data_IF_644864346684
#
_entry.id   IF_644864346684
#
_cell.length_a   1.000
_cell.length_b   1.000
_cell.length_c   1.000
_cell.angle_alpha   90.00
_cell.angle_beta   90.00
_cell.angle_gamma   90.00
#
_symmetry.space_group_name_H-M   'P 1'
#
loop_
_entity.id
_entity.type
_entity.pdbx_description
1 polymer ?
#
# COMPACT_ATOMS: atom_id res chain seq x y z
N UNK A 1 28.33 -13.30 -0.41
CA UNK A 1 26.66 -13.52 -0.91
C UNK A 1 26.77 -12.95 -2.66
N UNK A 2 27.22 -11.43 -2.86
CA UNK A 2 27.39 -11.03 -4.12
C UNK A 2 27.88 -11.57 -5.19
N UNK A 3 28.80 -12.81 -4.68
CA UNK A 3 29.42 -13.35 -5.37
C UNK A 3 28.73 -14.93 -5.81
N UNK A 4 28.52 -15.71 -4.33
CA UNK A 4 27.91 -16.80 -4.82
C UNK A 4 26.08 -16.68 -5.13
N UNK A 5 25.27 -16.05 -3.99
CA UNK A 5 23.98 -15.56 -4.65
C UNK A 5 23.94 -15.07 -5.93
N UNK A 6 24.04 -13.83 -6.04
CA UNK A 6 23.96 -12.86 -6.84
C UNK A 6 24.62 -13.10 -8.17
N UNK A 7 26.08 -13.92 -8.31
CA UNK A 7 26.76 -14.19 -9.32
C UNK A 7 27.66 -13.26 -10.09
N UNK A 8 27.95 -12.17 -9.48
CA UNK A 8 29.21 -11.09 -9.22
C UNK A 8 30.41 -11.69 -9.48
N UNK A 9 31.72 -11.01 -10.33
CA UNK A 9 32.60 -11.67 -10.43
C UNK A 9 33.34 -10.25 -11.07
N UNK A 10 34.57 -10.91 -11.14
CA UNK A 10 35.87 -9.68 -11.94
C UNK A 10 35.69 -8.37 -11.34
N UNK A 11 35.84 -7.24 -11.71
CA UNK A 11 36.00 -6.01 -11.94
C UNK A 11 34.77 -5.11 -11.21
N UNK A 12 33.04 -5.92 -11.02
CA UNK A 12 32.09 -5.19 -10.45
C UNK A 12 32.50 -6.29 -9.05
N UNK A 13 32.52 -6.95 -8.66
CA UNK A 13 32.69 -7.71 -7.80
C UNK A 13 34.03 -6.92 -7.06
N UNK A 14 35.21 -6.54 -7.21
CA UNK A 14 36.53 -6.29 -7.01
C UNK A 14 36.07 -4.40 -6.40
N UNK A 15 34.80 -4.22 -7.55
CA UNK A 15 34.75 -2.73 -6.91
C UNK A 15 33.92 -2.22 -6.04
N UNK A 16 32.78 -3.15 -5.29
CA UNK A 16 32.05 -3.61 -4.43
C UNK A 16 32.68 -3.80 -3.04
N UNK A 17 33.63 -4.46 -3.14
CA UNK A 17 34.84 -4.75 -2.05
C UNK A 17 35.12 -3.26 -2.08
N UNK A 18 36.09 -2.41 -2.40
CA UNK A 18 36.64 -1.39 -2.53
C UNK A 18 35.37 -0.32 -2.05
N UNK A 19 34.64 -0.67 -2.00
CA UNK A 19 32.82 0.10 -1.63
C UNK A 19 32.61 -0.03 0.03
N UNK A 20 33.02 -1.28 0.02
CA UNK A 20 32.89 -1.78 1.54
C UNK A 20 33.57 -1.45 2.91
N UNK A 21 35.06 -1.59 2.02
CA UNK A 21 36.60 -1.67 3.02
C UNK A 21 37.43 -0.90 3.11
N UNK A 22 38.11 0.06 4.37
CA UNK A 22 38.78 0.74 4.39
C UNK A 22 38.08 2.05 4.87
N UNK A 23 36.30 2.31 5.06
CA UNK A 23 35.43 2.64 5.40
C UNK A 23 35.88 3.45 7.31
N UNK A 24 35.58 4.50 7.29
CA UNK A 24 35.19 4.75 8.51
C UNK A 24 34.42 5.99 8.92
N UNK A 25 33.79 6.64 9.92
CA UNK A 25 33.11 7.99 10.40
C UNK A 25 33.49 8.72 11.06
N UNK A 26 33.43 9.98 11.22
CA UNK A 26 33.19 10.94 12.12
C UNK A 26 31.49 11.81 12.41
N UNK A 27 31.36 12.49 13.07
CA UNK A 27 30.31 13.29 13.34
C UNK A 27 30.78 14.82 13.84
N UNK A 28 30.45 15.61 12.83
CA UNK A 28 30.49 16.91 12.97
C UNK A 28 29.21 17.95 13.08
N UNK A 29 29.43 18.79 14.13
CA UNK A 29 28.45 19.43 14.72
C UNK A 29 29.10 20.74 15.21
N UNK A 30 28.73 21.68 13.97
CA UNK A 30 29.53 23.03 13.98
C UNK A 30 30.72 22.96 13.55
N UNK A 31 31.48 23.60 14.44
CA UNK A 31 33.07 23.41 14.45
C UNK A 31 33.67 22.58 15.14
N UNK A 32 32.78 21.47 15.66
CA UNK A 32 33.52 20.57 16.64
C UNK A 32 33.38 19.12 16.01
N UNK A 33 34.45 18.31 15.71
CA UNK A 33 34.47 17.31 15.13
C UNK A 33 34.93 15.97 16.34
N UNK A 34 34.17 14.33 16.04
CA UNK A 34 34.42 13.47 16.68
C UNK A 34 36.19 12.82 16.14
N UNK A 35 36.12 12.18 17.07
CA UNK A 35 37.39 11.03 16.57
C UNK A 35 36.97 10.58 15.47
N UNK A 36 37.94 9.79 13.95
CA UNK A 36 37.34 9.15 12.97
C UNK A 36 37.79 7.52 13.59
N UNK A 37 36.67 6.78 13.26
CA UNK A 37 36.19 5.36 13.47
C UNK A 37 35.57 4.72 12.48
N UNK A 38 36.77 3.34 12.57
CA UNK A 38 36.56 2.57 11.61
C UNK A 38 34.99 1.81 11.58
N UNK A 39 34.55 1.28 10.46
CA UNK A 39 32.78 0.96 10.07
C UNK A 39 32.93 -0.57 9.44
N UNK A 40 32.92 -1.22 10.17
CA UNK A 40 32.88 -3.00 9.83
C UNK A 40 31.92 -3.24 9.02
N UNK A 41 30.81 -2.99 9.35
CA UNK A 41 29.54 -3.48 8.79
C UNK A 41 28.37 -2.12 8.83
N UNK A 42 27.12 -2.44 8.16
CA UNK A 42 26.22 -1.99 6.92
C UNK A 42 26.94 -0.87 6.09
N UNK A 43 25.46 -0.27 5.62
CA UNK A 43 25.84 0.84 4.53
C UNK A 43 25.82 1.77 4.65
N UNK A 44 25.71 3.33 4.35
CA UNK A 44 25.64 4.73 4.84
C UNK A 44 24.66 5.17 4.22
N UNK A 45 23.45 5.79 4.87
CA UNK A 45 22.47 6.18 4.89
C UNK A 45 22.63 7.29 3.95
N UNK A 46 21.42 7.24 3.24
CA UNK A 46 21.52 8.28 2.35
C UNK A 46 22.53 8.03 0.67
N UNK A 47 22.85 6.65 0.75
CA UNK A 47 23.66 5.98 -0.14
C UNK A 47 22.70 5.68 -1.17
N UNK A 48 22.90 6.14 -2.58
CA UNK A 48 22.33 5.41 -3.80
C UNK A 48 21.87 3.98 -3.66
N UNK A 49 23.55 3.28 -3.88
CA UNK A 49 23.72 2.05 -3.19
C UNK A 49 22.69 0.89 -2.20
N UNK A 50 22.74 1.85 -0.57
CA UNK A 50 22.47 1.09 0.21
C UNK A 50 21.09 0.56 -0.03
N UNK A 51 19.76 0.88 -0.96
CA UNK A 51 18.86 -0.07 -0.63
C UNK A 51 18.74 -1.21 -1.58
N UNK A 52 19.86 -1.18 -2.80
CA UNK A 52 20.04 -2.21 -3.55
C UNK A 52 20.32 -3.27 -2.85
N UNK A 53 21.67 -2.65 -1.78
CA UNK A 53 23.16 -3.58 -0.93
C UNK A 53 22.04 -4.35 -0.08
N UNK A 54 20.89 -3.73 0.54
CA UNK A 54 20.35 -4.17 1.60
C UNK A 54 19.96 -5.28 0.92
N UNK A 55 18.58 -5.29 -0.10
CA UNK A 55 17.58 -6.23 -0.79
C UNK A 55 18.29 -7.34 -1.32
N UNK A 56 19.77 -6.86 -1.29
CA UNK A 56 20.78 -8.75 -1.80
C UNK A 56 21.20 -9.01 -0.61
N UNK A 57 21.29 -8.28 -0.05
CA UNK A 57 22.09 -9.08 1.63
C UNK A 57 20.65 -9.87 2.49
N UNK A 58 19.34 -9.22 2.34
CA UNK A 58 18.08 -9.93 2.69
C UNK A 58 17.57 -11.25 2.03
N UNK A 59 18.31 -11.41 0.64
CA UNK A 59 17.58 -12.54 -0.26
C UNK A 59 17.58 -14.21 0.62
N UNK A 60 18.42 -14.33 1.36
CA UNK A 60 18.56 -15.82 1.88
C UNK A 60 17.46 -15.73 2.77
N UNK A 61 16.96 -14.73 3.62
CA UNK A 61 15.67 -14.99 4.21
C UNK A 61 14.39 -15.66 3.15
N UNK A 62 14.22 -14.69 1.98
CA UNK A 62 13.45 -15.18 1.03
C UNK A 62 13.46 -16.70 0.81
N UNK A 63 14.29 -17.68 0.90
CA UNK A 63 14.79 -19.00 0.68
C UNK A 63 13.82 -19.54 2.14
N UNK A 64 14.19 -19.50 3.22
CA UNK A 64 14.14 -19.73 4.40
C UNK A 64 12.32 -19.86 4.47
N UNK A 65 11.86 -19.13 4.07
CA UNK A 65 10.22 -18.93 3.87
C UNK A 65 9.87 -19.84 2.74
N UNK A 66 10.29 -19.65 1.44
CA UNK A 66 9.89 -20.97 0.80
C UNK A 66 9.98 -22.09 1.37
N UNK A 67 11.02 -22.37 1.54
CA UNK A 67 11.52 -23.72 2.42
C UNK A 67 10.03 -24.47 3.11
N UNK A 68 9.66 -23.36 3.69
CA UNK A 68 8.37 -23.83 4.78
C UNK A 68 7.00 -23.09 4.67
N UNK A 69 7.22 -23.01 2.78
CA UNK A 69 5.61 -22.99 2.02
C UNK A 69 5.02 -21.56 2.85
N UNK A 70 5.67 -20.88 2.96
CA UNK A 70 4.98 -19.59 3.74
C UNK A 70 5.35 -18.33 2.47
N UNK A 71 4.48 -17.99 2.38
CA UNK A 71 4.15 -16.68 1.50
C UNK A 71 4.60 -15.30 1.98
N UNK A 72 4.97 -14.47 1.38
CA UNK A 72 5.52 -13.07 2.02
C UNK A 72 5.89 -11.74 1.15
N UNK A 73 5.64 -10.89 1.74
CA UNK A 73 6.28 -9.55 0.94
C UNK A 73 7.33 -8.98 1.55
N UNK A 74 7.98 -8.24 1.09
CA UNK A 74 9.38 -7.54 1.98
C UNK A 74 9.58 -6.08 1.24
N UNK A 75 8.99 -4.89 2.33
CA UNK A 75 10.28 -3.96 1.95
C UNK A 75 10.79 -3.11 3.00
N UNK A 76 11.90 -2.64 2.40
CA UNK A 76 13.58 -2.82 3.14
C UNK A 76 13.17 -3.64 4.18
N UNK A 77 13.13 -3.42 5.31
CA UNK A 77 13.55 -3.90 6.76
C UNK A 77 12.12 -4.55 7.11
N UNK A 78 10.64 -4.48 6.77
CA UNK A 78 9.08 -4.54 6.86
C UNK A 78 9.14 -5.51 6.16
N UNK A 79 9.05 -6.98 6.78
CA UNK A 79 8.87 -8.36 6.07
C UNK A 79 7.42 -8.53 6.51
N UNK A 80 6.03 -9.00 5.75
CA UNK A 80 5.03 -9.29 6.23
C UNK A 80 4.83 -10.67 5.71
N UNK A 81 4.22 -11.59 6.76
CA UNK A 81 4.25 -13.22 6.47
C UNK A 81 2.83 -13.18 6.53
N UNK A 82 2.32 -13.97 5.14
CA UNK A 82 0.89 -14.88 4.79
C UNK A 82 0.95 -16.03 4.94
N UNK A 83 -0.44 -16.31 6.10
CA UNK A 83 -0.86 -17.69 6.35
C UNK A 83 -2.19 -18.20 5.84
N UNK A 84 -2.46 -19.16 5.55
CA UNK A 84 -3.79 -19.12 5.15
C UNK A 84 -4.19 -20.70 5.95
N UNK A 85 -5.17 -20.62 6.58
CA UNK A 85 -5.93 -21.47 7.58
C UNK A 85 -7.26 -22.27 6.63
N UNK A 86 -7.26 -23.32 6.69
CA UNK A 86 -8.45 -24.01 6.72
C UNK A 86 -9.16 -24.61 8.19
N UNK A 87 -10.11 -24.26 8.40
CA UNK A 87 -11.09 -24.45 9.24
C UNK A 87 -10.77 -26.02 10.05
N UNK A 88 -10.05 -25.87 11.46
CA UNK A 88 -9.59 -26.79 12.06
C UNK A 88 -8.02 -27.70 12.22
N UNK A 89 -7.38 -27.13 10.86
CA UNK A 89 -6.19 -27.31 10.56
C UNK A 89 -5.09 -26.13 10.95
N UNK A 90 -4.28 -26.30 12.03
CA UNK A 90 -3.43 -25.39 12.79
C UNK A 90 -1.93 -25.72 12.30
N UNK A 91 -1.93 -26.92 11.79
CA UNK A 91 -0.37 -27.25 11.00
C UNK A 91 0.22 -25.92 10.17
N UNK A 92 -0.35 -25.22 9.41
CA UNK A 92 0.93 -24.12 8.95
C UNK A 92 0.88 -23.18 10.30
N UNK A 93 0.49 -22.79 11.02
CA UNK A 93 0.72 -21.93 11.75
C UNK A 93 2.49 -22.45 12.85
N UNK A 94 2.16 -23.98 13.28
CA UNK A 94 3.18 -25.14 13.69
C UNK A 94 4.66 -24.52 12.75
N UNK A 95 4.43 -24.31 11.42
CA UNK A 95 5.11 -24.10 10.24
C UNK A 95 5.46 -23.10 10.48
N UNK A 96 4.78 -21.64 10.39
CA UNK A 96 4.90 -20.33 10.85
C UNK A 96 6.25 -19.75 12.14
N UNK A 97 5.78 -20.57 13.07
CA UNK A 97 6.32 -20.66 14.14
C UNK A 97 7.99 -21.42 14.16
N UNK A 98 8.46 -22.31 13.51
CA UNK A 98 9.51 -23.31 12.85
C UNK A 98 10.25 -21.81 12.07
N UNK A 99 9.53 -21.57 11.24
CA UNK A 99 9.87 -20.34 10.30
C UNK A 99 10.56 -19.22 10.77
N UNK A 100 9.50 -18.66 12.13
CA UNK A 100 10.41 -17.59 12.83
C UNK A 100 11.13 -17.75 13.42
N UNK A 101 11.26 -19.16 14.44
CA UNK A 101 12.82 -19.35 14.46
C UNK A 101 13.68 -19.33 13.48
N UNK A 102 13.84 -19.86 12.68
CA UNK A 102 14.75 -20.36 11.28
C UNK A 102 15.28 -18.86 10.91
N UNK A 103 14.40 -17.74 10.86
CA UNK A 103 14.44 -16.77 10.76
C UNK A 103 15.71 -15.89 11.50
N UNK A 104 14.62 -15.93 12.83
CA UNK A 104 15.72 -15.33 13.70
C UNK A 104 17.06 -15.92 13.86
N UNK A 105 17.43 -17.20 13.92
CA UNK A 105 18.15 -18.32 13.85
C UNK A 105 19.32 -17.32 12.75
N UNK A 106 19.19 -17.13 11.69
CA UNK A 106 19.57 -16.56 10.35
C UNK A 106 19.77 -14.99 10.70
N UNK A 107 19.05 -14.16 10.97
CA UNK A 107 19.56 -12.57 11.70
C UNK A 107 20.50 -12.50 12.38
N UNK A 108 20.32 -13.25 13.27
CA UNK A 108 21.61 -13.76 14.67
C UNK A 108 22.81 -13.90 14.03
N UNK A 109 22.80 -14.70 13.24
CA UNK A 109 24.38 -15.49 12.44
C UNK A 109 24.80 -13.73 11.36
N UNK A 110 24.17 -12.81 10.83
CA UNK A 110 24.30 -12.18 9.91
C UNK A 110 24.18 -10.87 10.60
N UNK A 111 24.51 -10.87 11.99
CA UNK A 111 24.60 -9.37 12.57
C UNK A 111 23.09 -8.49 12.39
N UNK A 112 21.85 -9.19 12.44
CA UNK A 112 20.70 -8.56 12.62
C UNK A 112 20.15 -9.29 13.72
N UNK A 113 19.57 -8.55 13.80
CA UNK A 113 18.02 -8.97 15.35
C UNK A 113 16.61 -8.44 14.81
N UNK A 114 15.79 -9.25 15.07
CA UNK A 114 14.69 -9.50 15.01
C UNK A 114 14.29 -8.31 16.36
N UNK A 115 13.11 -7.94 15.42
CA UNK A 115 12.59 -7.02 16.69
C UNK A 115 11.41 -7.73 16.86
N UNK A 116 11.32 -8.30 17.90
CA UNK A 116 10.14 -9.08 18.45
C UNK A 116 8.83 -7.90 19.23
N UNK A 117 9.24 -6.48 19.66
CA UNK A 117 8.68 -5.83 20.12
C UNK A 117 7.90 -5.24 18.79
N UNK A 118 7.89 -5.36 17.43
CA UNK A 118 7.69 -4.41 15.98
C UNK A 118 6.90 -5.85 15.84
N UNK A 119 7.15 -7.30 16.07
CA UNK A 119 6.51 -8.11 15.24
C UNK A 119 5.52 -8.47 15.68
N UNK A 120 4.42 -8.03 14.70
CA UNK A 120 2.76 -8.31 15.58
C UNK A 120 2.13 -9.32 14.55
N UNK A 121 1.28 -9.78 14.89
CA UNK A 121 0.72 -11.08 14.67
C UNK A 121 -1.07 -9.96 14.74
N UNK A 122 -1.63 -10.57 13.07
CA UNK A 122 -2.86 -10.21 12.97
C UNK A 122 -4.12 -11.72 12.54
N UNK A 123 -5.39 -11.85 12.82
CA UNK A 123 -5.94 -12.97 12.45
C UNK A 123 -6.93 -12.09 11.11
N UNK A 124 -7.53 -12.73 9.90
CA UNK A 124 -8.44 -11.91 9.83
C UNK A 124 -9.45 -13.32 8.92
N UNK A 125 -10.93 -13.23 9.14
CA UNK A 125 -11.67 -14.20 8.95
C UNK A 125 -12.93 -14.28 10.18
N UNK A 126 -13.81 -14.94 10.09
CA UNK A 126 -14.77 -14.95 11.06
C UNK A 126 -14.52 -14.87 12.18
N UNK A 127 -15.50 -14.18 13.05
CA UNK A 127 -14.81 -13.36 14.53
C UNK A 127 -14.59 -14.90 15.28
N UNK A 128 -15.52 -16.16 14.95
CA UNK A 128 -14.88 -17.45 15.82
C UNK A 128 -14.20 -17.88 15.67
N UNK A 129 -13.80 -18.16 14.31
CA UNK A 129 -12.63 -18.78 14.08
C UNK A 129 -11.61 -18.16 14.44
N UNK A 130 -11.17 -16.48 13.85
CA UNK A 130 -10.06 -15.75 14.39
C UNK A 130 -9.95 -15.81 15.78
N UNK A 131 -10.82 -16.03 16.89
CA UNK A 131 -10.77 -16.10 18.02
C UNK A 131 -10.12 -17.98 18.86
N UNK A 132 -10.28 -19.10 17.81
CA UNK A 132 -9.55 -20.12 17.98
C UNK A 132 -8.23 -20.26 17.13
N UNK A 133 -7.85 -19.41 16.10
CA UNK A 133 -6.60 -19.26 15.78
C UNK A 133 -6.01 -18.57 16.92
N UNK A 134 -6.42 -17.29 17.23
CA UNK A 134 -5.43 -16.47 18.34
C UNK A 134 -5.32 -17.23 19.73
N UNK A 135 -6.20 -17.95 20.30
CA UNK A 135 -5.85 -19.02 21.18
C UNK A 135 -4.92 -19.53 20.93
N UNK A 136 -4.90 -20.24 19.61
CA UNK A 136 -3.49 -21.40 19.17
C UNK A 136 -2.77 -20.91 18.96
N UNK A 137 -2.28 -19.41 18.35
CA UNK A 137 -1.16 -18.12 18.42
C UNK A 137 -0.82 -18.31 19.94
N UNK A 138 -1.37 -17.70 21.06
CA UNK A 138 -0.82 -17.11 22.27
C UNK A 138 0.01 -18.43 22.71
N UNK A 139 -1.09 -19.62 22.23
CA UNK A 139 -0.39 -21.34 23.33
C UNK A 139 0.90 -21.62 22.68
N UNK A 140 1.38 -20.45 21.28
CA UNK A 140 2.94 -20.72 20.74
C UNK A 140 3.97 -20.05 21.10
N UNK A 141 2.86 -18.86 22.11
CA UNK A 141 3.78 -17.50 22.34
C UNK A 141 3.88 -16.65 21.45
N UNK A 142 2.86 -16.42 20.62
CA UNK A 142 2.65 -15.36 19.42
C UNK A 142 1.50 -14.83 20.14
N UNK A 143 2.49 -13.63 20.33
CA UNK A 143 0.96 -12.45 20.73
C UNK A 143 0.47 -11.69 19.76
N UNK A 144 -1.46 -12.13 19.76
CA UNK A 144 -1.69 -11.26 18.37
C UNK A 144 -2.67 -10.27 18.80
N UNK A 145 -3.01 -9.35 17.93
CA UNK A 145 -3.57 -7.66 18.25
C UNK A 145 -4.43 -7.99 17.19
N UNK A 146 -5.57 -6.95 17.60
CA UNK A 146 -6.86 -6.66 16.87
C UNK A 146 -6.76 -5.60 15.52
N UNK A 147 -5.50 -4.63 15.91
CA UNK A 147 -4.95 -3.71 14.99
C UNK A 147 -3.87 -3.72 14.79
N UNK A 148 -2.95 -3.79 13.48
CA UNK A 148 -1.53 -3.80 13.03
C UNK A 148 -1.38 -2.55 11.96
N UNK A 149 -0.25 -1.78 11.88
CA UNK A 149 0.43 -0.86 10.96
C UNK A 149 0.83 -1.89 10.51
N UNK A 150 0.94 -1.75 8.74
CA UNK A 150 1.60 -1.88 7.83
C UNK A 150 2.35 -0.83 6.56
N UNK A 151 3.22 -0.51 6.07
CA UNK A 151 3.45 0.46 5.47
C UNK A 151 2.43 1.67 5.74
N UNK A 152 2.42 2.43 6.55
CA UNK A 152 1.51 3.48 7.14
C UNK A 152 0.27 3.40 7.01
N UNK A 153 -0.12 1.92 6.88
CA UNK A 153 -1.65 1.93 6.63
C UNK A 153 -2.49 1.00 8.36
N UNK A 154 -3.30 1.25 8.97
CA UNK A 154 -3.83 0.20 10.12
C UNK A 154 -4.59 -0.41 9.54
N UNK A 155 -4.20 -1.59 9.64
CA UNK A 155 -4.96 -2.80 9.39
C UNK A 155 -5.99 -3.23 10.55
N UNK A 156 -7.45 -3.44 10.56
CA UNK A 156 -7.99 -4.21 11.88
C UNK A 156 -8.38 -5.52 11.23
N UNK A 157 -8.88 -6.10 12.23
CA UNK A 157 -8.77 -7.86 12.14
C UNK A 157 -10.53 -7.86 11.52
N UNK A 158 -11.06 -6.86 11.40
CA UNK A 158 -12.64 -6.73 10.63
C UNK A 158 -12.32 -5.82 9.31
N UNK A 159 -11.45 -5.87 8.88
CA UNK A 159 -10.98 -5.13 7.61
C UNK A 159 -11.67 -3.72 7.53
N UNK A 160 -12.40 -3.21 8.42
CA UNK A 160 -13.14 -1.96 8.65
C UNK A 160 -12.46 -0.89 8.22
N UNK A 161 -10.99 -0.74 7.99
CA UNK A 161 -10.63 0.26 8.46
C UNK A 161 -10.71 1.59 8.82
N UNK A 162 -11.78 1.53 9.97
CA UNK A 162 -11.91 3.17 11.17
C UNK A 162 -11.37 3.70 11.60
N UNK A 163 -10.25 2.64 12.42
CA UNK A 163 -8.97 3.38 12.33
C UNK A 163 -7.89 4.12 12.02
N UNK A 164 -7.21 3.55 10.63
CA UNK A 164 -6.86 4.26 10.15
C UNK A 164 -7.51 5.17 9.20
N UNK A 165 -8.86 5.63 9.46
CA UNK A 165 -9.32 7.11 8.47
C UNK A 165 -9.14 7.97 9.79
N UNK A 166 -9.53 7.54 11.22
CA UNK A 166 -9.55 7.90 12.20
C UNK A 166 -8.16 8.85 12.48
N UNK A 167 -7.45 8.19 12.08
CA UNK A 167 -6.14 8.87 12.20
C UNK A 167 -5.48 9.83 10.77
N UNK A 168 -5.95 9.22 9.23
CA UNK A 168 -5.96 10.04 8.83
C UNK A 168 -6.58 11.67 9.06
N UNK A 169 -7.95 11.05 9.32
CA UNK A 169 -8.93 12.43 9.76
C UNK A 169 -7.95 13.04 10.67
N UNK A 170 -7.61 12.95 11.75
CA UNK A 170 -6.76 13.83 13.16
C UNK A 170 -5.77 14.53 12.33
N UNK A 171 -5.12 13.42 11.72
CA UNK A 171 -3.81 14.37 10.70
C UNK A 171 -4.33 15.13 9.72
N UNK A 172 -4.89 15.13 8.94
CA UNK A 172 -5.28 16.17 7.83
C UNK A 172 -6.08 17.46 8.75
N UNK A 173 -6.92 17.31 9.74
CA UNK A 173 -7.52 18.60 9.76
C UNK A 173 -6.24 18.91 11.13
N UNK A 174 -4.79 18.34 11.78
CA UNK A 174 -4.44 19.32 12.38
C UNK A 174 -3.67 20.27 11.32
N UNK A 175 -3.30 19.75 10.25
CA UNK A 175 -2.48 20.48 9.05
C UNK A 175 -3.96 21.35 7.99
N UNK A 176 -4.64 20.76 8.37
CA UNK A 176 -6.13 22.04 7.54
C UNK A 176 -5.86 23.18 8.35
N UNK A 177 -6.02 23.22 9.84
CA UNK A 177 -6.04 24.18 10.72
C UNK A 177 -4.87 25.21 10.84
N UNK A 178 -3.11 24.04 10.40
CA UNK A 178 -2.33 25.10 10.69
C UNK A 178 -2.45 26.41 8.79
N UNK A 179 -2.98 25.12 7.90
CA UNK A 179 -2.80 25.88 6.96
C UNK A 179 -4.10 27.36 7.00
N UNK A 180 -5.19 26.86 7.14
CA UNK A 180 -5.90 28.06 7.81
C UNK A 180 -5.36 29.22 8.51
N UNK A 181 -4.60 29.30 9.21
CA UNK A 181 -3.91 30.43 9.95
C UNK A 181 -3.11 31.12 9.41
N UNK A 182 -1.91 30.41 8.02
CA UNK A 182 -1.56 31.35 7.43
C UNK A 182 -1.94 31.55 5.82
N UNK A 183 -3.23 31.28 5.77
CA UNK A 183 -3.48 31.43 4.64
C UNK A 183 -3.69 32.93 4.30
N UNK A 184 -3.82 34.20 5.28
CA UNK A 184 -3.93 35.36 4.72
C UNK A 184 -2.56 35.59 4.58
N UNK A 185 -1.57 34.56 4.47
CA UNK A 185 0.05 35.45 4.42
C UNK A 185 0.75 34.76 3.51
N UNK A 186 -0.01 34.09 3.07
CA UNK A 186 0.35 32.78 1.58
C UNK A 186 -0.32 33.27 0.56
N UNK A 187 0.26 33.29 -0.88
CA UNK A 187 -0.01 33.38 -2.19
C UNK A 187 -0.93 31.96 -2.54
N UNK A 188 -2.36 32.32 -3.25
CA UNK A 188 -3.43 31.39 -2.92
C UNK A 188 -2.35 30.13 -4.22
N UNK A 189 -1.47 29.96 -5.12
CA UNK A 189 -0.65 29.26 -5.37
C UNK A 189 0.02 28.83 -4.44
N UNK A 190 0.40 29.15 -3.60
CA UNK A 190 1.51 28.47 -2.36
C UNK A 190 0.23 27.54 -1.69
N UNK A 191 -0.72 28.56 -1.21
CA UNK A 191 -1.92 27.25 -0.73
C UNK A 191 -2.39 26.24 -1.15
N UNK A 192 -2.25 26.36 -2.57
CA UNK A 192 -2.63 25.37 -2.84
C UNK A 192 -1.87 24.04 -3.15
N UNK A 193 -0.62 24.25 -3.49
CA UNK A 193 0.62 23.47 -3.15
C UNK A 193 0.87 22.72 -1.60
N UNK A 194 0.60 23.59 -0.89
CA UNK A 194 0.33 23.41 0.52
C UNK A 194 -0.95 22.78 0.90
N UNK A 195 -2.40 22.65 0.40
CA UNK A 195 -3.26 21.60 0.57
C UNK A 195 -2.77 20.44 -0.61
N UNK A 196 -2.35 20.60 -1.62
CA UNK A 196 -2.10 19.07 -2.37
C UNK A 196 -0.86 18.53 -1.37
N UNK A 197 0.35 19.02 -0.79
CA UNK A 197 1.56 18.40 0.07
C UNK A 197 0.88 18.07 1.21
N UNK A 198 0.09 18.39 2.11
CA UNK A 198 -0.09 17.79 3.46
C UNK A 198 -1.27 17.31 3.24
N UNK A 199 -2.64 17.41 2.44
CA UNK A 199 -3.68 17.06 2.49
C UNK A 199 -4.22 15.98 1.73
N UNK A 200 -4.08 16.40 0.12
CA UNK A 200 -4.35 15.01 -0.65
C UNK A 200 -3.48 14.20 -0.73
N UNK A 201 -2.39 14.48 -0.79
CA UNK A 201 -1.06 13.15 -0.53
C UNK A 201 -1.53 12.18 0.61
N UNK A 202 -2.48 12.50 1.54
CA UNK A 202 -2.56 11.66 2.57
C UNK A 202 -4.22 11.20 2.01
N UNK A 203 -4.79 11.50 1.46
CA UNK A 203 -6.50 11.22 0.72
C UNK A 203 -5.93 10.20 0.07
N UNK A 204 -5.03 10.37 -0.83
CA UNK A 204 -4.43 9.72 -2.10
C UNK A 204 -3.98 8.76 -1.01
N UNK A 205 -3.33 8.73 -0.47
CA UNK A 205 -2.44 7.66 -0.09
C UNK A 205 -2.77 5.88 0.36
N UNK A 206 -3.34 4.63 -0.18
CA UNK A 206 -3.61 4.11 -0.19
C UNK A 206 -4.76 3.67 -0.11
N UNK A 207 -5.56 4.99 -0.76
CA UNK A 207 -6.99 4.69 -0.94
C UNK A 207 -7.70 3.80 -1.53
N UNK A 208 -6.95 3.36 -2.49
CA UNK A 208 -7.53 2.25 -2.85
C UNK A 208 -7.84 0.81 -2.16
N UNK A 209 -7.34 0.65 -0.84
CA UNK A 209 -7.64 -0.30 0.27
C UNK A 209 -9.40 0.42 0.59
N UNK A 210 -9.71 1.20 0.10
CA UNK A 210 -11.33 1.84 0.96
C UNK A 210 -11.74 1.44 0.13
N UNK A 211 -11.83 0.51 -0.98
CA UNK A 211 -12.77 -0.29 -1.81
C UNK A 211 -13.72 -0.57 -1.48
N UNK A 212 -15.27 -0.53 -1.72
CA UNK A 212 -16.47 -1.76 -1.13
C UNK A 212 -16.55 -1.22 0.37
N UNK A 213 -15.65 -0.16 0.99
CA UNK A 213 -15.99 0.11 2.63
C UNK A 213 -17.51 0.85 2.82
N UNK A 214 -18.27 0.77 3.95
CA UNK A 214 -19.36 1.92 3.86
C UNK A 214 -19.30 3.34 3.69
N UNK A 215 -20.03 3.80 2.73
CA UNK A 215 -19.86 5.46 2.84
C UNK A 215 -19.93 5.74 3.95
N UNK A 216 -20.57 5.99 5.06
CA UNK A 216 -20.31 6.45 6.28
C UNK A 216 -18.61 6.55 6.51
N UNK A 217 -17.79 5.61 5.95
CA UNK A 217 -16.17 5.93 6.59
C UNK A 217 -15.86 6.67 5.23
N UNK A 218 -16.02 6.18 4.22
CA UNK A 218 -15.57 7.36 2.80
C UNK A 218 -16.08 8.66 3.22
N UNK A 219 -16.90 9.29 3.47
CA UNK A 219 -17.82 10.02 4.13
C UNK A 219 -17.14 10.96 5.10
N UNK A 220 -15.91 10.32 5.65
CA UNK A 220 -15.19 11.22 6.74
C UNK A 220 -13.55 11.66 5.66
N UNK A 221 -13.41 10.80 4.92
CA UNK A 221 -12.24 11.21 3.95
C UNK A 221 -13.28 12.29 2.68
N UNK A 222 -14.08 12.37 2.21
CA UNK A 222 -14.77 13.62 1.74
C UNK A 222 -15.28 14.44 2.51
N UNK A 223 -15.18 14.64 4.05
CA UNK A 223 -15.50 15.48 4.40
C UNK A 223 -13.66 16.94 4.90
N UNK A 224 -12.52 16.08 4.78
CA UNK A 224 -11.45 16.71 4.75
C UNK A 224 -10.91 17.20 3.35
N UNK A 225 -11.39 16.58 1.96
CA UNK A 225 -11.65 17.27 1.40
C UNK A 225 -12.12 18.49 1.05
N UNK A 226 -13.42 18.29 1.18
CA UNK A 226 -14.49 19.48 1.10
C UNK A 226 -13.86 21.19 2.18
N UNK A 227 -13.04 20.82 3.66
CA UNK A 227 -12.80 21.22 3.86
C UNK A 227 -11.32 21.91 3.82
N UNK A 228 -10.66 21.21 2.87
CA UNK A 228 -9.64 21.84 2.02
C UNK A 228 -9.90 22.44 0.96
N UNK A 229 -10.65 21.77 -0.02
CA UNK A 229 -11.75 23.19 -0.78
C UNK A 229 -12.09 24.45 -0.16
N UNK A 230 -12.79 24.66 0.77
CA UNK A 230 -13.32 25.44 1.71
C UNK A 230 -12.07 26.49 1.90
N UNK A 231 -11.04 25.83 2.47
CA UNK A 231 -9.82 26.80 2.96
C UNK A 231 -9.39 27.38 1.57
N UNK A 232 -9.13 26.77 0.35
CA UNK A 232 -8.32 27.41 -0.53
C UNK A 232 -9.61 28.32 -1.40
N UNK A 233 -10.58 28.39 -1.48
CA UNK A 233 -11.39 28.91 -2.18
C UNK A 233 -12.24 30.50 -1.59
N UNK A 234 -11.82 29.82 0.22
CA UNK A 234 -12.61 31.16 1.19
C UNK A 234 -14.01 30.85 0.86
N UNK A 235 -15.04 29.44 0.51
CA UNK A 235 -16.16 29.13 0.73
C UNK A 235 -16.65 28.78 1.94
N UNK A 236 -17.82 29.52 2.24
CA UNK A 236 -18.58 29.72 3.81
C UNK A 236 -18.97 28.52 4.00
N UNK A 237 -19.21 28.08 5.67
CA UNK A 237 -19.01 26.63 5.92
C UNK A 237 -20.40 25.74 5.51
N UNK A 238 -21.73 27.07 5.09
CA UNK A 238 -22.48 26.50 4.63
C UNK A 238 -23.16 25.93 3.06
N UNK A 239 -22.27 26.79 2.57
CA UNK A 239 -22.62 26.85 1.27
C UNK A 239 -22.58 25.25 0.51
N UNK A 240 -23.23 25.10 -0.63
CA UNK A 240 -23.08 24.14 -1.55
C UNK A 240 -21.43 23.80 -1.84
N UNK A 241 -21.28 22.65 -1.80
CA UNK A 241 -19.28 22.38 -1.67
C UNK A 241 -19.46 21.55 -3.42
N UNK A 242 -20.08 21.13 -4.06
CA UNK A 242 -20.19 20.35 -5.18
C UNK A 242 -19.87 21.05 -6.47
N UNK A 243 -20.18 22.98 -6.02
CA UNK A 243 -19.83 23.59 -7.16
C UNK A 243 -17.93 24.16 -7.22
N UNK A 244 -17.54 24.27 -5.86
CA UNK A 244 -16.68 24.93 -5.67
C UNK A 244 -15.64 23.08 -5.62
N UNK A 245 -15.86 22.04 -6.05
CA UNK A 245 -15.22 20.85 -6.26
C UNK A 245 -15.09 20.77 -7.93
N UNK A 246 -16.07 21.39 -8.57
CA UNK A 246 -16.77 21.27 -10.22
C UNK A 246 -15.15 22.07 -10.09
N UNK A 247 -15.60 23.17 -9.43
CA UNK A 247 -14.36 24.65 -10.11
C UNK A 247 -12.92 24.14 -9.87
N UNK A 248 -12.54 23.45 -9.00
CA UNK A 248 -11.04 23.28 -8.62
C UNK A 248 -10.65 22.17 -9.33
N UNK A 249 -11.89 21.51 -10.15
CA UNK A 249 -11.73 20.21 -10.91
C UNK A 249 -11.29 18.86 -10.02
N UNK A 250 -11.85 18.90 -8.95
CA UNK A 250 -11.38 17.74 -7.78
C UNK A 250 -12.32 16.86 -7.58
N UNK A 251 -12.02 15.71 -8.04
CA UNK A 251 -12.41 14.17 -8.08
C UNK A 251 -13.00 14.01 -6.55
N UNK A 252 -14.53 13.89 -6.20
CA UNK A 252 -15.01 13.61 -4.99
C UNK A 252 -13.96 12.00 -4.74
N UNK A 253 -13.68 12.08 -3.28
CA UNK A 253 -13.18 10.47 -2.86
C UNK A 253 -13.21 9.49 -3.15
N UNK A 254 -14.65 9.44 -3.54
CA UNK A 254 -15.08 7.97 -3.73
C UNK A 254 -14.57 7.08 -5.53
N UNK A 255 -14.90 8.65 -6.12
CA UNK A 255 -14.46 8.24 -7.86
C UNK A 255 -12.69 8.22 -8.00
N UNK A 256 -11.93 8.59 -6.77
CA UNK A 256 -10.62 8.94 -6.55
C UNK A 256 -10.13 7.56 -6.12
N UNK A 257 -10.73 6.91 -5.22
CA UNK A 257 -10.77 5.29 -4.90
C UNK A 257 -10.95 4.50 -6.36
N UNK A 258 -12.08 4.78 -7.38
CA UNK A 258 -12.38 4.02 -8.95
C UNK A 258 -11.16 3.83 -9.46
N UNK A 259 -10.95 5.66 -9.51
CA UNK A 259 -9.54 5.93 -10.44
C UNK A 259 -8.22 5.37 -10.36
N UNK A 260 -8.00 5.12 -9.03
CA UNK A 260 -6.95 4.26 -8.52
C UNK A 260 -6.45 2.79 -8.83
N UNK A 261 -7.81 2.03 -8.38
CA UNK A 261 -8.12 0.74 -9.11
C UNK A 261 -8.66 0.33 -10.21
N UNK A 262 -8.89 0.94 -10.70
CA UNK A 262 -9.38 0.94 -12.46
C UNK A 262 -7.86 0.95 -12.82
N UNK A 263 -6.72 1.99 -12.55
CA UNK A 263 -5.61 2.61 -13.07
C UNK A 263 -4.86 1.41 -13.12
N UNK A 264 -4.69 0.49 -11.70
CA UNK A 264 -4.32 -0.77 -11.14
C UNK A 264 -5.04 -2.15 -12.40
N UNK A 265 -5.77 -1.94 -12.55
CA UNK A 265 -6.73 -3.07 -13.80
C UNK A 265 -5.75 -2.82 -14.70
N UNK A 266 -6.23 -1.33 -15.79
CA UNK A 266 -5.17 -1.23 -16.70
C UNK A 266 -3.57 -1.61 -16.64
N UNK A 267 -3.01 -1.29 -15.65
CA UNK A 267 -1.81 -1.37 -15.72
C UNK A 267 -1.31 -3.48 -15.78
N UNK A 268 -2.30 -4.23 -14.78
CA UNK A 268 -2.36 -5.23 -14.67
C UNK A 268 -2.79 -5.77 -15.74
N UNK A 269 -3.91 -5.64 -16.93
CA UNK A 269 -4.13 -6.65 -17.91
C UNK A 269 -3.31 -5.67 -18.95
N UNK A 270 -2.19 -5.02 -18.80
CA UNK A 270 -1.16 -4.38 -19.93
C UNK A 270 -0.09 -4.93 -19.66
N UNK A 271 0.28 -5.66 -18.61
CA UNK A 271 1.40 -6.10 -18.32
C UNK A 271 2.55 -5.62 -17.74
N UNK A 272 1.96 -3.81 -17.26
CA UNK A 272 2.57 -3.03 -16.34
C UNK A 272 2.54 -3.23 -14.83
N UNK A 273 1.35 -4.24 -14.25
CA UNK A 273 1.84 -4.23 -12.86
C UNK A 273 1.70 -5.66 -12.23
N UNK A 274 1.75 -5.61 -11.10
CA UNK A 274 2.18 -7.04 -10.50
C UNK A 274 1.52 -8.59 -11.02
N UNK A 275 2.14 -9.50 -11.44
CA UNK A 275 1.51 -10.60 -11.66
C UNK A 275 0.62 -10.94 -10.95
N UNK A 276 0.56 -10.86 -9.51
CA UNK A 276 -0.35 -11.65 -8.46
C UNK A 276 -1.56 -10.64 -8.56
N UNK A 277 -1.86 -9.45 -8.90
CA UNK A 277 -2.87 -8.91 -9.27
C UNK A 277 -3.63 -9.26 -10.64
N UNK A 278 -2.45 -9.00 -11.26
CA UNK A 278 -3.21 -9.46 -12.93
C UNK A 278 -3.66 -10.69 -12.73
N UNK A 279 -2.90 -12.05 -12.10
CA UNK A 279 -3.37 -13.34 -12.03
C UNK A 279 -4.94 -13.42 -11.10
N UNK A 280 -4.95 -12.25 -10.38
CA UNK A 280 -6.86 -11.83 -9.61
C UNK A 280 -7.73 -11.73 -10.89
N UNK A 281 -7.45 -11.39 -11.77
CA UNK A 281 -8.06 -11.13 -13.33
C UNK A 281 -8.23 -11.88 -14.27
N UNK A 282 -9.81 -12.22 -14.32
CA UNK A 282 -9.84 -13.62 -15.22
C UNK A 282 -10.53 -12.95 -16.16
N UNK A 283 -10.26 -13.08 -17.69
CA UNK A 283 -11.01 -12.87 -18.38
C UNK A 283 -12.55 -13.39 -19.22
N UNK A 284 -13.46 -12.19 -19.44
CA UNK A 284 -14.57 -13.32 -19.47
C UNK A 284 -14.88 -14.27 -20.75
N UNK A 285 -14.98 -15.22 -20.53
CA UNK A 285 -15.33 -16.23 -21.76
C UNK A 285 -16.44 -16.56 -22.36
N UNK A 286 -17.76 -16.13 -22.83
CA UNK A 286 -18.77 -17.05 -22.44
C UNK A 286 -18.88 -18.52 -23.29
N UNK A 287 -19.45 -19.04 -22.67
CA UNK A 287 -19.70 -20.11 -23.13
C UNK A 287 -20.56 -20.56 -24.95
N UNK A 288 -20.77 -19.56 -25.52
CA UNK A 288 -21.88 -19.50 -26.53
C UNK A 288 -21.09 -18.04 -27.42
N UNK A 289 -21.03 -17.61 -28.76
CA UNK A 289 -20.81 -16.54 -29.33
C UNK A 289 -21.86 -15.41 -29.45
N UNK A 290 -21.56 -14.30 -27.86
CA UNK A 290 -22.41 -13.53 -28.42
C UNK A 290 -21.59 -12.11 -28.93
N UNK A 291 -22.73 -10.65 -28.56
CA UNK A 291 -22.19 -9.89 -29.15
C UNK A 291 -21.56 -9.03 -28.12
N UNK A 292 -20.98 -9.28 -27.12
CA UNK A 292 -19.60 -9.25 -25.93
C UNK A 292 -18.57 -10.00 -26.32
N UNK A 293 -18.44 -10.74 -27.33
CA UNK A 293 -17.17 -11.63 -27.79
C UNK A 293 -15.96 -10.90 -28.15
N UNK A 294 -16.18 -9.38 -28.18
CA UNK A 294 -15.09 -8.46 -29.01
C UNK A 294 -14.55 -8.04 -27.61
N UNK A 295 -15.96 -7.36 -26.61
CA UNK A 295 -15.60 -6.22 -25.64
C UNK A 295 -14.36 -7.17 -24.09
N UNK A 296 -13.54 -6.25 -24.25
CA UNK A 296 -12.52 -6.66 -23.25
C UNK A 296 -12.82 -6.52 -21.38
N UNK A 297 -14.03 -7.59 -21.31
CA UNK A 297 -14.51 -8.13 -20.22
C UNK A 297 -14.21 -8.69 -19.03
N UNK A 298 -14.25 -8.53 -18.10
CA UNK A 298 -13.45 -9.21 -16.55
C UNK A 298 -14.98 -10.10 -16.37
N UNK A 299 -14.51 -11.51 -16.12
CA UNK A 299 -15.41 -12.10 -15.10
C UNK A 299 -15.68 -11.62 -13.66
N UNK A 300 -17.19 -11.54 -13.18
CA UNK A 300 -17.23 -10.56 -12.01
C UNK A 300 -17.61 -12.14 -11.27
N UNK A 301 -16.45 -12.39 -10.65
CA UNK A 301 -16.39 -13.39 -9.39
C UNK A 301 -18.10 -13.69 -8.48
N UNK A 302 -19.17 -14.87 -8.05
CA UNK A 302 -19.56 -15.12 -7.26
C UNK A 302 -19.21 -14.96 -5.67
N UNK A 303 -20.13 -14.33 -5.10
CA UNK A 303 -19.80 -13.71 -4.01
C UNK A 303 -20.99 -13.39 -3.03
N UNK A 304 -20.92 -13.93 -1.72
CA UNK A 304 -21.86 -14.53 -0.34
C UNK A 304 -22.51 -13.13 0.29
N UNK A 305 -21.18 -12.36 0.62
CA UNK A 305 -21.17 -11.71 1.51
C UNK A 305 -20.58 -10.38 1.52
N UNK A 306 -20.81 -8.93 1.77
CA UNK A 306 -20.94 -7.35 1.26
C UNK A 306 -19.24 -7.67 1.29
N UNK A 307 -18.86 -8.30 2.53
CA UNK A 307 -17.18 -7.70 2.89
C UNK A 307 -16.55 -8.54 1.36
N UNK A 308 -17.17 -9.52 1.12
CA UNK A 308 -16.31 -10.10 -0.40
C UNK A 308 -16.54 -9.41 -1.65
N UNK A 309 -17.85 -8.81 -1.67
CA UNK A 309 -17.78 -7.73 -2.77
C UNK A 309 -16.80 -6.68 -2.63
N UNK A 310 -16.35 -6.19 -1.58
CA UNK A 310 -15.34 -5.06 -1.51
C UNK A 310 -13.99 -5.69 -2.00
N UNK A 311 -13.94 -7.42 -2.12
CA UNK A 311 -12.68 -7.50 -2.52
C UNK A 311 -12.12 -7.59 -4.06
N UNK A 312 -11.11 -7.13 -4.34
CA UNK A 312 -10.13 -6.43 -5.17
C UNK A 312 -10.81 -7.34 -6.49
N UNK A 313 -10.93 -8.65 -6.79
CA UNK A 313 -11.05 -9.21 -7.25
C UNK A 313 -12.57 -9.19 -8.25
N UNK A 314 -13.60 -9.06 -6.99
CA UNK A 314 -14.89 -8.59 -7.39
C UNK A 314 -15.47 -7.28 -7.62
N UNK A 315 -14.72 -6.27 -6.72
CA UNK A 315 -15.03 -4.70 -7.26
C UNK A 315 -14.14 -4.33 -8.46
N UNK A 316 -13.16 -4.81 -8.37
CA UNK A 316 -12.23 -4.48 -10.04
C UNK A 316 -13.01 -5.06 -11.09
N UNK A 317 -13.44 -6.23 -11.25
CA UNK A 317 -14.39 -6.58 -12.11
C UNK A 317 -15.33 -5.84 -12.89
N UNK A 318 -16.42 -5.66 -11.81
CA UNK A 318 -17.42 -4.90 -11.86
C UNK A 318 -16.96 -3.52 -12.45
N UNK A 319 -15.99 -2.70 -11.66
CA UNK A 319 -16.20 -1.69 -12.02
C UNK A 319 -15.55 -1.18 -13.45
N UNK A 320 -13.99 -2.22 -13.86
CA UNK A 320 -13.88 -2.01 -15.35
C UNK A 320 -15.29 -2.54 -16.25
N UNK A 321 -16.15 -3.52 -15.90
CA UNK A 321 -17.42 -4.13 -16.79
C UNK A 321 -18.18 -2.42 -17.19
N UNK A 322 -18.12 -1.79 -16.29
CA UNK A 322 -18.79 -0.69 -16.52
C UNK A 322 -18.59 0.51 -16.94
N UNK A 323 -17.04 0.72 -17.68
CA UNK A 323 -16.33 1.21 -18.24
C UNK A 323 -16.68 1.30 -19.57
N UNK A 324 -16.91 2.67 -20.84
CA UNK A 324 -16.76 2.61 -21.82
C UNK A 324 -15.60 2.23 -22.75
N UNK A 325 -16.07 1.12 -23.97
CA UNK A 325 -15.22 0.65 -24.36
C UNK A 325 -13.87 1.54 -24.80
N UNK A 326 -14.14 2.69 -25.23
CA UNK A 326 -13.30 4.04 -25.74
C UNK A 326 -12.62 4.10 -24.90
N UNK A 327 -12.50 4.03 -23.50
CA UNK A 327 -11.59 4.01 -22.68
C UNK A 327 -10.65 3.09 -22.27
N UNK A 328 -11.46 1.54 -22.32
CA UNK A 328 -10.85 0.48 -22.34
C UNK A 328 -9.64 -0.08 -23.18
N UNK A 329 -10.30 0.37 -24.40
CA UNK A 329 -9.26 0.13 -25.79
C UNK A 329 -8.20 1.49 -26.23
N UNK A 330 -7.92 2.40 -25.01
CA UNK A 330 -7.19 3.29 -25.16
C UNK A 330 -5.59 2.20 -24.92
N UNK A 331 -4.75 3.02 -25.77
CA UNK A 331 -3.57 2.49 -26.43
C UNK A 331 -1.99 2.90 -25.43
N UNK A 332 -2.11 3.63 -24.35
CA UNK A 332 -1.59 3.68 -23.81
C UNK A 332 -1.61 4.27 -22.16
N UNK A 333 -0.92 3.93 -20.78
CA UNK A 333 -1.51 4.46 -19.77
C UNK A 333 -1.73 5.84 -19.86
N UNK A 334 -1.33 6.56 -19.80
CA UNK A 334 -1.06 8.30 -20.20
C UNK A 334 -2.88 8.78 -21.02
N UNK A 335 -3.18 7.95 -21.86
CA UNK A 335 -4.51 8.46 -22.69
C UNK A 335 -5.08 7.64 -21.96
N UNK A 336 -5.08 6.22 -21.19
CA UNK A 336 -6.18 5.87 -20.77
C UNK A 336 -6.91 6.66 -19.23
N UNK A 337 -5.48 7.33 -18.83
CA UNK A 337 -6.35 8.23 -17.22
C UNK A 337 -6.30 9.23 -17.79
N UNK A 338 -6.30 9.99 -18.96
CA UNK A 338 -6.81 11.27 -19.38
C UNK A 338 -7.85 10.78 -19.33
N UNK A 339 -8.51 9.67 -20.39
CA UNK A 339 -10.34 9.60 -20.31
C UNK A 339 -10.60 9.06 -19.44
N UNK A 340 -10.01 8.48 -18.46
CA UNK A 340 -10.95 7.98 -17.60
C UNK A 340 -11.00 9.00 -16.06
N UNK A 341 -10.25 9.97 -16.21
CA UNK A 341 -10.56 11.14 -15.05
C UNK A 341 -11.32 12.04 -15.60
N UNK A 342 -11.62 12.57 -16.80
CA UNK A 342 -12.98 12.66 -18.22
C UNK A 342 -13.87 12.28 -17.58
N UNK A 343 -13.95 10.70 -17.63
CA UNK A 343 -15.48 9.94 -17.56
C UNK A 343 -15.72 10.08 -15.95
N UNK A 344 -15.10 9.69 -15.56
CA UNK A 344 -15.33 9.69 -13.69
C UNK A 344 -15.81 11.42 -13.05
N UNK A 345 -14.88 12.20 -13.56
CA UNK A 345 -15.40 13.44 -13.38
C UNK A 345 -17.26 13.95 -14.51
N UNK A 346 -16.90 13.23 -15.00
CA UNK A 346 -18.45 13.46 -15.54
C UNK A 346 -19.80 12.98 -15.00
N UNK A 347 -19.23 11.36 -14.51
CA UNK A 347 -20.07 10.93 -13.23
C UNK A 347 -20.20 11.74 -12.40
N UNK A 348 -19.41 12.29 -12.01
CA UNK A 348 -19.33 12.60 -10.44
C UNK A 348 -20.14 14.29 -10.20
N UNK A 349 -20.24 14.92 -11.34
CA UNK A 349 -20.92 16.25 -11.63
C UNK A 349 -21.66 16.13 -12.63
N UNK A 350 -22.44 15.04 -12.83
CA UNK A 350 -23.58 15.05 -14.22
C UNK A 350 -24.70 16.25 -13.47
N UNK A 351 -25.32 16.89 -14.53
CA UNK A 351 -26.38 17.73 -14.26
C UNK A 351 -27.75 17.64 -13.69
#
# INVERSE_FOLDING_TARGET
RLENWVGLSGMALSWFRSYFEGRGYYVSTGEHQSKWTSMTCGVPQGSILAPLLFSLYMLPLSQIMRMNQIAYHSYADDTQIYLSLSPNDYSPIDSLCQCIDEINSWMCQNFLQLNKEKTEVIGFGSKEEVLKVNAYLDSRGQTTKSQVRNLGVILESDLSFSSHVKAVTKSAYYHLKNTARIRCFVSSQDLEKLVHAFITSRVDYCNGLLTGLPKKTIRQMQLIQNAAARILTGTRKFEHITPVLRSLHWLPVIFRVDFKVLLLIYKSLNGLGPKYIADMLTEYKPNRPLRSLGSSQLEIPRVHTKQEESAFSHYAARSWNQLPEEIKCAKTLATFKSRLKTHLFSCAFTE
#
